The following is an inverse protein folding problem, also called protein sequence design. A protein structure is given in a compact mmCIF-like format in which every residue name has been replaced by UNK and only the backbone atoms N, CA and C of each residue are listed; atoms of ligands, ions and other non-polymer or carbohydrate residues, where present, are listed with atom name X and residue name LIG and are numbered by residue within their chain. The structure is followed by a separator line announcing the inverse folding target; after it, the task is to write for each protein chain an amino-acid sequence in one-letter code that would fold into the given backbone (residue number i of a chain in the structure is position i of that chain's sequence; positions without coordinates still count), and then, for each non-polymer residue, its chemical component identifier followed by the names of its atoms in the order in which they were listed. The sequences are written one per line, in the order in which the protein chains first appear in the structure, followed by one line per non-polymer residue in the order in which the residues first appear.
data_IF_269832594856
#
_entry.id   IF_269832594856
#
_cell.length_a   1.000
_cell.length_b   1.000
_cell.length_c   1.000
_cell.angle_alpha   90.00
_cell.angle_beta   90.00
_cell.angle_gamma   90.00
#
_symmetry.space_group_name_H-M   'P 1'
#
loop_
_entity.id
_entity.type
_entity.pdbx_description
1 polymer ?
#
# COMPACT_ATOMS: atom_id res chain seq x y z
N UNK A 1 -10.46 -5.66 32.06
CA UNK A 1 -9.61 -6.73 31.30
C UNK A 1 -8.57 -5.02 31.35
N UNK A 2 -7.01 -5.11 31.57
CA UNK A 2 -5.96 -4.04 30.94
C UNK A 2 -5.72 -4.03 29.48
N UNK A 3 -6.61 -2.67 28.76
CA UNK A 3 -5.80 -3.09 27.13
C UNK A 3 -4.46 -3.20 27.00
N UNK A 4 -3.97 -4.28 26.62
CA UNK A 4 -2.59 -4.17 26.10
C UNK A 4 -2.55 -2.96 24.83
N UNK A 5 -1.54 -1.59 25.07
CA UNK A 5 -1.13 -0.53 24.40
C UNK A 5 0.18 -0.97 23.34
N UNK A 6 0.56 -2.48 23.61
CA UNK A 6 1.98 -2.69 23.21
C UNK A 6 1.76 -2.75 21.77
N UNK A 7 2.99 -2.00 20.69
CA UNK A 7 2.36 -2.12 19.35
C UNK A 7 2.65 -3.88 19.11
N UNK A 8 1.91 -4.30 18.24
CA UNK A 8 1.82 -5.86 17.49
C UNK A 8 1.74 -5.62 15.87
N UNK A 9 2.00 -6.74 15.28
CA UNK A 9 2.50 -6.93 14.02
C UNK A 9 1.16 -7.28 13.55
N UNK A 10 0.99 -7.23 11.89
CA UNK A 10 -0.03 -7.03 11.19
C UNK A 10 0.44 -7.43 9.71
N UNK A 11 -0.47 -8.38 9.05
CA UNK A 11 0.46 -8.67 7.38
C UNK A 11 -0.56 -8.08 6.54
N UNK A 12 0.59 -7.38 5.64
CA UNK A 12 -0.48 -6.98 4.08
C UNK A 12 0.12 -8.14 3.34
N UNK A 13 -1.05 -8.66 2.65
CA UNK A 13 -0.54 -9.63 1.68
C UNK A 13 -1.07 -8.72 0.02
N UNK A 14 -0.13 -8.67 -1.04
CA UNK A 14 -0.30 -7.71 -2.23
C UNK A 14 0.24 -9.07 -3.25
N UNK A 15 -1.11 -9.07 -3.85
CA UNK A 15 -0.96 -9.64 -4.78
C UNK A 15 -1.42 -9.20 -6.28
N UNK A 16 -0.13 -10.05 -7.32
CA UNK A 16 -0.43 -9.56 -8.96
C UNK A 16 -1.48 -10.09 -9.31
N UNK A 17 -2.17 -9.79 -9.21
CA UNK A 17 -3.37 -10.39 -9.84
C UNK A 17 -3.97 -10.16 -11.58
N UNK A 18 -2.68 -9.58 -11.97
CA UNK A 18 -2.93 -8.47 -12.87
C UNK A 18 -1.75 -9.65 -14.01
N UNK A 19 -2.06 -9.59 -15.64
CA UNK A 19 -1.58 -10.26 -16.46
C UNK A 19 0.03 -9.88 -16.36
N UNK A 20 0.29 -8.47 -16.16
CA UNK A 20 1.39 -7.60 -16.68
C UNK A 20 2.44 -7.54 -15.36
N UNK A 21 3.16 -7.36 -15.49
CA UNK A 21 4.77 -7.20 -14.08
C UNK A 21 4.00 -5.96 -13.30
N UNK A 22 3.94 -6.10 -11.71
CA UNK A 22 3.98 -5.26 -10.89
C UNK A 22 5.17 -4.86 -9.95
N UNK A 23 5.39 -3.46 -9.88
CA UNK A 23 6.76 -3.64 -8.58
C UNK A 23 5.59 -2.65 -7.51
N UNK A 24 6.27 -3.00 -6.02
CA UNK A 24 5.80 -2.28 -4.97
C UNK A 24 7.10 -1.69 -4.19
N UNK A 25 6.61 -0.68 -4.05
CA UNK A 25 7.88 0.30 -3.75
C UNK A 25 7.71 1.03 -2.55
N UNK A 26 8.20 0.72 -1.36
CA UNK A 26 8.44 1.28 -0.32
C UNK A 26 8.67 2.80 -0.53
N UNK A 27 7.76 3.73 0.10
CA UNK A 27 8.30 5.24 -0.35
C UNK A 27 8.81 5.68 1.61
N UNK A 28 9.67 5.93 1.45
CA UNK A 28 10.51 6.24 2.48
C UNK A 28 10.33 7.96 2.90
N UNK A 29 9.43 8.54 3.13
CA UNK A 29 9.57 9.81 3.48
C UNK A 29 7.85 10.59 4.09
N UNK A 30 7.86 10.36 5.21
CA UNK A 30 6.77 11.81 5.98
C UNK A 30 7.11 12.62 5.99
N UNK A 31 7.25 13.77 4.93
CA UNK A 31 7.55 15.11 5.06
C UNK A 31 6.67 16.03 3.65
N UNK A 32 5.64 16.33 3.47
CA UNK A 32 5.19 17.52 2.41
C UNK A 32 6.23 18.37 2.08
N UNK A 33 6.83 18.43 0.43
CA UNK A 33 7.68 19.15 0.42
C UNK A 33 8.54 18.61 -0.46
N UNK A 34 8.67 18.72 -1.64
CA UNK A 34 9.97 18.58 -2.56
C UNK A 34 10.99 17.25 -2.64
N UNK A 35 10.46 16.11 -3.46
CA UNK A 35 11.69 15.66 -3.99
C UNK A 35 11.39 15.33 -4.99
N UNK A 36 11.36 15.83 -6.26
CA UNK A 36 11.04 15.04 -7.63
C UNK A 36 12.47 14.46 -7.72
N UNK A 37 12.24 13.19 -7.61
CA UNK A 37 13.80 12.21 -8.01
C UNK A 37 13.88 11.52 -7.04
N UNK A 38 13.71 10.13 -7.54
CA UNK A 38 14.02 8.66 -7.24
C UNK A 38 13.45 8.30 -5.72
N UNK A 39 12.29 7.08 -5.41
CA UNK A 39 12.01 6.68 -4.55
C UNK A 39 13.43 5.76 -3.95
N UNK A 40 14.25 5.96 -3.19
CA UNK A 40 14.81 4.98 -2.27
C UNK A 40 14.93 4.01 -1.39
N UNK A 41 13.48 3.53 -1.20
CA UNK A 41 13.45 2.19 -0.97
C UNK A 41 13.34 0.94 -1.55
N UNK A 42 13.46 0.15 -0.79
CA UNK A 42 13.49 -1.45 -1.45
C UNK A 42 11.87 -1.14 -2.49
N UNK A 43 13.02 -2.13 -3.88
CA UNK A 43 11.34 -2.29 -4.82
C UNK A 43 10.89 -3.97 -5.19
N UNK A 44 9.91 -4.65 -4.78
CA UNK A 44 10.00 -5.69 -4.98
C UNK A 44 9.48 -5.91 -5.97
N UNK A 45 9.96 -6.75 -6.99
CA UNK A 45 8.78 -7.24 -8.53
C UNK A 45 8.15 -8.42 -7.88
N UNK A 46 7.26 -8.50 -8.88
CA UNK A 46 6.22 -9.38 -8.82
C UNK A 46 5.70 -10.21 -10.27
N UNK A 47 5.92 -11.20 -10.45
CA UNK A 47 5.42 -11.56 -11.68
C UNK A 47 3.80 -11.62 -11.46
N UNK A 48 3.53 -12.05 -12.76
CA UNK A 48 1.72 -12.43 -12.76
C UNK A 48 1.34 -13.42 -11.91
N UNK A 49 0.61 -12.95 -11.25
CA UNK A 49 0.21 -14.30 -9.46
C UNK A 49 0.96 -14.48 -8.40
N UNK A 50 2.01 -13.59 -8.48
CA UNK A 50 2.46 -13.66 -7.45
C UNK A 50 2.16 -12.91 -6.52
N UNK A 51 2.43 -13.10 -5.14
CA UNK A 51 1.95 -12.59 -3.98
C UNK A 51 3.34 -12.15 -3.06
N UNK A 52 2.88 -11.31 -2.07
CA UNK A 52 4.26 -10.83 -1.26
C UNK A 52 3.21 -10.50 0.09
N UNK A 53 4.18 -11.16 1.34
CA UNK A 53 3.29 -10.70 2.65
C UNK A 53 4.42 -9.91 2.86
N UNK A 54 3.95 -8.25 3.73
CA UNK A 54 4.56 -7.29 4.63
C UNK A 54 3.97 -7.52 5.71
N UNK A 55 5.49 -7.50 6.95
CA UNK A 55 5.13 -7.55 8.25
C UNK A 55 5.02 -5.38 8.40
N UNK A 56 3.94 -5.07 9.09
CA UNK A 56 3.54 -3.88 9.46
C UNK A 56 3.69 -3.55 10.82
N UNK A 57 3.37 -2.90 11.61
CA UNK A 57 3.36 -2.63 12.57
C UNK A 57 1.92 -2.24 12.74
N UNK A 58 0.66 -2.44 13.67
CA UNK A 58 -0.62 -2.09 13.53
C UNK A 58 -0.51 -0.87 13.77
N UNK A 59 -1.95 0.17 13.25
CA UNK A 59 -1.88 1.37 13.26
C UNK A 59 -0.89 2.76 12.70
N UNK A 60 0.02 1.89 12.47
CA UNK A 60 1.22 3.08 11.51
C UNK A 60 0.97 3.08 10.28
N UNK A 61 1.20 4.30 9.62
CA UNK A 61 0.50 4.35 8.09
C UNK A 61 2.20 3.87 6.95
N UNK A 62 1.74 3.15 6.13
CA UNK A 62 2.89 2.89 5.16
C UNK A 62 2.73 3.22 3.75
N UNK A 63 3.58 4.14 3.29
CA UNK A 63 2.84 4.62 2.12
C UNK A 63 4.35 3.43 0.99
N UNK A 64 3.44 2.96 -0.24
CA UNK A 64 3.80 2.31 -1.13
C UNK A 64 3.71 3.31 -2.43
N UNK A 65 4.36 2.65 -3.51
CA UNK A 65 4.60 2.97 -5.31
C UNK A 65 4.02 1.83 -5.89
N UNK A 66 3.04 1.63 -6.24
CA UNK A 66 2.64 0.51 -6.97
C UNK A 66 2.84 1.26 -8.67
N UNK A 67 3.54 0.09 -9.30
CA UNK A 67 3.67 0.75 -10.60
C UNK A 67 3.07 -0.86 -11.89
N UNK A 68 2.61 -0.65 -12.61
CA UNK A 68 2.53 -1.67 -13.48
C UNK A 68 2.27 -1.12 -14.99
N UNK A 69 3.02 -1.57 -15.48
CA UNK A 69 3.62 -0.86 -17.12
C UNK A 69 3.55 0.37 -17.27
N UNK A 70 2.30 1.09 -17.83
CA UNK A 70 2.55 2.51 -17.74
C UNK A 70 2.01 3.46 -16.67
N UNK A 71 1.48 2.63 -16.15
CA UNK A 71 0.73 3.03 -14.76
C UNK A 71 1.26 2.99 -13.49
N UNK A 72 1.15 4.04 -12.57
CA UNK A 72 1.79 4.58 -11.53
C UNK A 72 0.59 4.95 -10.55
N UNK A 73 0.77 3.99 -9.02
CA UNK A 73 -0.02 4.53 -8.35
C UNK A 73 0.53 4.66 -6.90
N UNK A 74 0.25 5.37 -5.63
CA UNK A 74 0.18 5.71 -4.37
C UNK A 74 -0.47 5.20 -3.47
N UNK A 75 0.13 4.24 -2.94
CA UNK A 75 -1.07 3.37 -1.78
C UNK A 75 -0.45 3.80 -0.34
N UNK A 76 -1.54 4.59 0.56
CA UNK A 76 -1.37 4.68 1.86
C UNK A 76 -1.92 3.58 2.23
N UNK A 77 -1.11 3.09 3.37
CA UNK A 77 -2.27 1.70 4.05
C UNK A 77 -1.91 1.94 5.80
N UNK A 78 -2.55 1.80 6.61
CA UNK A 78 -3.20 2.10 8.06
C UNK A 78 -4.07 1.01 8.51
N UNK A 79 -3.59 0.13 8.70
CA UNK A 79 -4.52 -0.96 9.23
C UNK A 79 -3.81 -2.19 10.64
N UNK A 80 -4.82 -2.21 11.15
CA UNK A 80 -4.91 -2.59 12.99
C UNK A 80 -5.42 -4.62 12.53
N UNK A 81 -5.29 -4.92 11.29
CA UNK A 81 -5.32 -6.29 10.90
C UNK A 81 -4.82 -6.94 9.63
N UNK A 82 -4.93 -8.20 9.46
CA UNK A 82 -4.68 -8.53 8.23
C UNK A 82 -5.16 -8.16 7.17
N UNK A 83 -4.81 -7.21 6.06
CA UNK A 83 -5.41 -6.90 5.11
C UNK A 83 -4.67 -7.44 3.80
N UNK A 84 -5.83 -8.00 2.85
CA UNK A 84 -5.05 -8.84 1.23
C UNK A 84 -5.74 -7.43 0.35
N UNK A 85 -4.38 -6.73 -0.34
CA UNK A 85 -4.75 -5.39 -1.79
C UNK A 85 -3.88 -6.24 -2.81
N UNK A 86 -5.01 -6.39 -3.73
CA UNK A 86 -4.60 -6.53 -5.21
C UNK A 86 -4.05 -5.54 -6.39
N UNK A 87 -2.93 -6.02 -7.56
CA UNK A 87 -2.84 -4.81 -8.15
C UNK A 87 -4.02 -3.96 -8.87
N UNK A 88 -5.22 -5.46 -9.58
CA UNK A 88 -6.42 -4.42 -9.95
C UNK A 88 -6.66 -3.95 -9.41
N UNK A 89 -7.14 -3.68 -7.27
CA UNK A 89 -8.14 -2.68 -7.05
C UNK A 89 -7.49 -1.63 -6.48
N UNK A 90 -6.07 -1.62 -6.76
CA UNK A 90 -5.35 -0.01 -7.29
C UNK A 90 -5.72 0.72 -8.04
N UNK A 91 -5.72 -0.20 -9.65
CA UNK A 91 -5.64 0.48 -10.22
C UNK A 91 -7.32 0.40 -11.38
N UNK A 92 -8.10 0.16 -10.99
CA UNK A 92 -9.84 -0.22 -11.12
C UNK A 92 -9.90 1.06 -10.29
N UNK A 93 -9.30 2.03 -9.58
CA UNK A 93 -10.31 2.57 -8.31
C UNK A 93 -10.99 2.25 -7.88
N UNK A 94 -11.72 1.04 -7.30
CA UNK A 94 -12.33 0.35 -6.27
C UNK A 94 -12.09 0.62 -5.27
N UNK A 95 -10.29 0.67 -4.63
CA UNK A 95 -10.03 1.15 -3.24
C UNK A 95 -11.18 2.47 -2.97
N UNK A 96 -10.82 3.29 -3.70
CA UNK A 96 -10.89 4.91 -3.69
C UNK A 96 -12.23 4.76 -2.34
N UNK A 97 -12.68 3.91 -1.72
CA UNK A 97 -14.20 4.41 -0.12
C UNK A 97 -13.87 3.01 0.43
N UNK A 98 -13.02 2.29 1.23
CA UNK A 98 -13.06 1.76 2.27
C UNK A 98 -12.84 2.48 3.14
N UNK A 99 -13.48 3.83 3.32
CA UNK A 99 -13.67 4.97 4.32
C UNK A 99 -14.45 4.31 4.87
N UNK A 100 -14.39 3.22 6.13
CA UNK A 100 -15.59 3.37 7.10
C UNK A 100 -15.62 4.20 8.02
N UNK A 101 -16.78 4.31 8.70
CA UNK A 101 -16.98 5.91 9.15
C UNK A 101 -16.45 5.71 10.40
N UNK A 102 -15.15 6.41 10.90
CA UNK A 102 -14.71 6.56 11.73
C UNK A 102 -14.81 5.47 13.55
N UNK A 103 -14.02 4.83 13.34
CA UNK A 103 -14.08 3.65 14.67
C UNK A 103 -12.94 3.29 14.75
N UNK A 104 -12.13 3.17 16.28
CA UNK A 104 -11.06 2.97 16.77
C UNK A 104 -10.37 1.95 15.98
N UNK A 105 -11.36 0.91 15.33
CA UNK A 105 -11.07 -0.12 14.27
C UNK A 105 -11.44 0.33 12.83
N UNK A 106 -11.17 1.03 12.31
CA UNK A 106 -11.23 1.57 10.46
C UNK A 106 -10.06 1.12 10.36
N UNK A 107 -9.62 0.08 9.04
CA UNK A 107 -8.40 0.32 7.94
C UNK A 107 -8.56 1.81 7.52
N UNK A 108 -7.82 2.08 6.49
CA UNK A 108 -7.46 3.08 5.98
C UNK A 108 -6.49 2.74 4.36
N UNK A 109 -6.91 2.12 3.69
CA UNK A 109 -6.10 2.40 2.70
C UNK A 109 -6.73 3.67 1.07
N UNK A 110 -5.76 4.34 1.56
CA UNK A 110 -5.75 5.05 0.12
C UNK A 110 -5.34 4.90 -1.23
N UNK A 111 -5.68 5.26 -2.21
CA UNK A 111 -4.90 5.10 -3.31
C UNK A 111 -5.24 6.45 -4.36
N UNK A 112 -3.99 6.89 -4.51
CA UNK A 112 -3.74 7.66 -5.10
C UNK A 112 -3.10 7.71 -6.92
N UNK A 113 -3.69 7.90 -8.12
CA UNK A 113 -3.14 7.80 -9.52
C UNK A 113 -1.92 8.69 -9.47
N UNK A 114 -0.71 7.96 -9.70
CA UNK A 114 0.42 9.00 -10.71
C UNK A 114 0.10 8.96 -11.75
N UNK A 115 0.67 10.66 -12.50
CA UNK A 115 1.02 10.95 -13.86
C UNK A 115 1.95 9.65 -14.40
N UNK A 116 1.51 9.06 -15.05
CA UNK A 116 2.26 8.00 -16.38
C UNK A 116 3.40 8.83 -16.12
N UNK A 117 4.99 8.99 -16.19
CA UNK A 117 6.25 9.17 -17.09
C UNK A 117 5.87 9.58 -18.82
N UNK A 118 5.29 10.00 -19.54
CA UNK A 118 5.30 9.95 -21.26
C UNK A 118 6.71 9.88 -21.51
#
# INVERSE_FOLDING_TARGET
MPTSTAPFEVLLEFTNDCAELATLQLCQGTSFGLSTGMGGGPVIRLDPKDSVSLVLNAGATYHYTVQRSTLRAQVSIRTWRDTKCKVSDVFSGDISHMSVPWTPLSQTVTVVQLPGNA
#
